data_IF_933176137124
#
_entry.id   IF_933176137124
#
_cell.length_a   1.000
_cell.length_b   1.000
_cell.length_c   1.000
_cell.angle_alpha   90.00
_cell.angle_beta   90.00
_cell.angle_gamma   90.00
#
_symmetry.space_group_name_H-M   'P 1'
#
loop_
_entity.id
_entity.type
_entity.pdbx_description
1 polymer ?
#
# COMPACT_ATOMS: atom_id res chain seq x y z
N UNK A 1 -30.56 15.70 -9.44
CA UNK A 1 -31.09 14.59 -9.21
C UNK A 1 -29.93 13.40 -9.69
N UNK A 2 -28.87 13.77 -8.28
CA UNK A 2 -27.57 13.13 -8.61
C UNK A 2 -26.80 12.59 -6.83
N UNK A 3 -27.49 13.16 -6.02
CA UNK A 3 -27.07 13.21 -4.43
C UNK A 3 -26.69 12.24 -3.63
N UNK A 4 -27.44 11.10 -3.93
CA UNK A 4 -27.15 9.58 -3.23
C UNK A 4 -26.48 8.46 -4.01
N UNK A 5 -25.84 8.54 -5.09
CA UNK A 5 -25.28 7.79 -5.91
C UNK A 5 -24.18 6.72 -5.71
N UNK A 6 -23.24 7.95 -4.86
CA UNK A 6 -22.22 7.18 -4.02
C UNK A 6 -22.35 6.12 -3.13
N UNK A 7 -23.19 6.48 -2.11
CA UNK A 7 -23.95 5.33 -0.91
C UNK A 7 -24.32 4.02 -1.34
N UNK A 8 -24.45 3.60 -2.67
CA UNK A 8 -24.89 2.51 -2.98
C UNK A 8 -23.37 1.79 -3.85
N UNK A 9 -22.28 1.88 -3.27
CA UNK A 9 -20.96 1.82 -4.20
C UNK A 9 -20.33 1.38 -2.89
N UNK A 10 -20.24 -0.33 -2.78
CA UNK A 10 -19.48 -1.27 -2.13
C UNK A 10 -18.14 -0.76 -1.30
N UNK A 11 -17.50 -0.20 -2.05
CA UNK A 11 -16.40 0.48 -1.44
C UNK A 11 -16.56 1.12 -0.29
N UNK A 12 -17.65 2.18 -0.29
CA UNK A 12 -18.16 3.55 0.48
C UNK A 12 -18.73 2.78 1.61
N UNK A 13 -19.92 1.83 1.22
CA UNK A 13 -20.01 1.34 2.14
C UNK A 13 -19.30 0.63 3.55
N UNK A 14 -18.45 -0.39 2.66
CA UNK A 14 -17.51 -0.53 3.63
C UNK A 14 -16.56 0.00 4.44
N UNK A 15 -16.36 1.44 3.82
CA UNK A 15 -15.53 2.31 4.63
C UNK A 15 -16.73 3.09 5.87
N UNK A 16 -17.80 3.53 5.49
CA UNK A 16 -19.04 3.64 6.47
C UNK A 16 -19.23 2.83 7.60
N UNK A 17 -18.92 1.30 7.18
CA UNK A 17 -19.69 0.34 8.21
C UNK A 17 -18.14 0.04 9.26
N UNK A 18 -16.65 0.04 8.29
CA UNK A 18 -15.66 0.31 9.22
C UNK A 18 -15.53 1.70 10.13
N UNK A 19 -15.39 2.87 9.66
CA UNK A 19 -14.61 3.70 9.89
C UNK A 19 -15.79 4.69 10.83
N UNK A 20 -17.05 4.41 10.39
CA UNK A 20 -18.14 5.68 10.42
C UNK A 20 -18.59 5.80 11.98
N UNK A 21 -18.44 4.96 12.77
CA UNK A 21 -18.59 4.96 14.41
C UNK A 21 -17.65 6.04 14.98
N UNK A 22 -16.43 5.91 14.75
CA UNK A 22 -15.40 6.82 15.46
C UNK A 22 -14.96 7.82 14.72
N UNK A 23 -15.78 8.19 13.40
CA UNK A 23 -15.87 9.08 12.84
C UNK A 23 -16.62 10.04 12.69
N UNK A 24 -18.19 9.82 13.53
CA UNK A 24 -19.27 10.01 14.22
C UNK A 24 -18.47 10.29 15.34
N UNK A 25 -18.32 9.87 16.78
CA UNK A 25 -17.40 10.34 17.77
C UNK A 25 -16.57 11.42 17.47
N UNK A 26 -15.66 11.61 16.57
CA UNK A 26 -15.17 12.22 16.60
C UNK A 26 -14.99 13.96 16.17
N UNK A 27 -15.79 14.17 15.26
CA UNK A 27 -17.33 15.25 15.06
C UNK A 27 -17.56 15.68 16.07
N UNK A 28 -18.42 14.83 16.75
CA UNK A 28 -19.47 14.77 18.31
C UNK A 28 -20.25 15.78 17.55
N UNK A 29 -19.88 17.36 18.76
CA UNK A 29 -21.33 18.44 18.50
C UNK A 29 -20.42 19.52 17.69
N UNK A 30 -19.15 19.43 16.72
CA UNK A 30 -18.30 20.10 16.50
C UNK A 30 -18.69 20.80 14.75
N UNK A 31 -18.49 21.72 14.62
CA UNK A 31 -18.21 21.84 12.62
C UNK A 31 -17.09 21.18 12.59
N UNK A 32 -17.39 20.39 11.00
CA UNK A 32 -16.40 19.45 10.55
C UNK A 32 -15.96 19.97 9.08
N UNK A 33 -15.05 19.37 8.83
CA UNK A 33 -14.67 19.36 7.03
C UNK A 33 -14.41 18.46 6.91
N UNK A 34 -14.60 17.46 5.86
CA UNK A 34 -14.37 16.13 5.20
C UNK A 34 -13.36 16.71 3.64
N UNK A 35 -12.24 16.56 3.69
CA UNK A 35 -11.43 16.50 2.76
C UNK A 35 -11.05 15.11 2.18
N UNK A 36 -10.82 15.16 0.75
CA UNK A 36 -10.50 14.25 0.05
C UNK A 36 -9.15 14.81 -0.56
N UNK A 37 -8.20 13.84 -0.80
CA UNK A 37 -7.05 13.30 -0.62
C UNK A 37 -6.39 12.82 -2.05
N UNK A 38 -5.89 13.48 -2.86
CA UNK A 38 -5.61 13.32 -3.88
C UNK A 38 -7.11 12.35 -5.06
N UNK A 39 -6.81 12.01 -6.29
CA UNK A 39 -8.11 11.24 -6.65
C UNK A 39 -8.79 10.42 -6.65
N UNK A 40 -8.04 9.28 -5.45
CA UNK A 40 -9.10 8.32 -4.80
C UNK A 40 -9.47 8.72 -3.63
N UNK A 41 -8.65 9.66 -2.54
CA UNK A 41 -9.70 10.19 -1.54
C UNK A 41 -10.67 11.13 -1.76
N UNK A 42 -11.01 11.73 -3.10
CA UNK A 42 -11.92 12.25 -3.55
C UNK A 42 -12.87 11.38 -3.76
N UNK A 43 -13.15 9.90 -3.94
CA UNK A 43 -14.10 9.45 -4.02
C UNK A 43 -14.51 9.13 -2.48
N UNK A 44 -13.76 8.27 -1.58
CA UNK A 44 -14.23 8.20 -0.09
C UNK A 44 -14.58 9.33 0.16
N UNK A 45 -14.10 10.05 0.35
CA UNK A 45 -13.97 11.45 1.01
C UNK A 45 -15.37 12.37 0.56
N UNK A 46 -16.28 12.33 -0.20
CA UNK A 46 -16.96 12.46 -0.87
C UNK A 46 -18.03 11.23 -0.52
N UNK A 47 -18.16 10.75 -0.64
CA UNK A 47 -19.30 9.14 0.28
C UNK A 47 -19.55 9.32 1.40
N UNK A 48 -17.96 9.81 2.10
CA UNK A 48 -18.55 9.56 3.49
C UNK A 48 -19.03 11.29 3.92
N UNK A 49 -18.76 12.44 3.68
CA UNK A 49 -19.31 13.24 3.37
C UNK A 49 -20.66 13.48 3.14
N UNK A 50 -21.09 12.84 2.11
CA UNK A 50 -22.82 12.21 2.06
C UNK A 50 -23.67 11.78 3.08
N UNK A 51 -22.97 10.66 3.07
CA UNK A 51 -23.44 9.67 4.87
C UNK A 51 -23.52 10.77 5.74
N UNK A 52 -22.11 11.39 6.20
CA UNK A 52 -21.88 12.45 7.54
C UNK A 52 -23.41 13.55 7.34
N UNK A 53 -23.32 14.60 6.19
CA UNK A 53 -24.75 15.13 5.77
C UNK A 53 -26.03 14.47 5.72
N UNK A 54 -26.32 13.35 5.91
CA UNK A 54 -27.71 12.29 6.27
C UNK A 54 -27.60 12.77 8.01
N UNK A 55 -26.67 12.69 8.44
CA UNK A 55 -26.75 12.14 10.04
C UNK A 55 -26.57 14.24 10.97
N UNK A 56 -25.84 14.60 10.23
CA UNK A 56 -25.33 16.04 11.21
C UNK A 56 -25.18 17.06 10.22
N UNK A 57 -25.53 18.05 10.66
CA UNK A 57 -25.49 19.27 10.28
C UNK A 57 -24.26 20.33 10.02
N UNK A 58 -23.79 20.97 9.55
CA UNK A 58 -22.33 21.86 9.25
C UNK A 58 -21.06 20.92 8.84
N UNK A 59 -21.22 19.89 8.20
CA UNK A 59 -20.67 19.22 7.79
C UNK A 59 -19.94 19.94 6.19
N UNK A 60 -18.90 20.12 5.60
CA UNK A 60 -18.15 20.41 4.36
C UNK A 60 -17.39 19.67 3.87
N UNK A 61 -17.38 19.63 2.67
CA UNK A 61 -16.29 18.94 1.62
C UNK A 61 -15.00 20.27 0.63
N UNK A 62 -14.22 19.41 1.04
CA UNK A 62 -13.20 20.10 -0.31
C UNK A 62 -12.27 18.83 -0.50
N UNK A 63 -10.82 19.46 -1.29
CA UNK A 63 -10.26 18.28 -1.95
C UNK A 63 -8.98 19.10 -1.76
N UNK A 64 -7.77 17.92 -1.87
CA UNK A 64 -6.69 18.67 -2.16
C UNK A 64 -5.45 17.58 -2.42
N UNK A 65 -4.44 18.05 -2.86
CA UNK A 65 -3.16 16.81 -3.22
C UNK A 65 -2.16 17.39 -2.09
N UNK A 66 -1.36 16.35 -1.84
CA UNK A 66 -0.74 15.79 -0.48
C UNK A 66 0.70 17.33 -0.54
N UNK A 67 0.39 18.18 -1.41
CA UNK A 67 1.30 19.30 -1.41
C UNK A 67 0.03 20.69 -0.57
N UNK A 68 -1.01 20.27 -0.10
CA UNK A 68 -2.32 21.03 0.02
C UNK A 68 -3.04 21.81 -1.31
N UNK A 69 -2.59 21.59 -2.52
CA UNK A 69 -2.83 22.39 -3.61
C UNK A 69 -4.45 21.64 -3.68
N UNK A 70 -5.55 22.89 -3.61
CA UNK A 70 -6.96 22.75 -4.34
C UNK A 70 -7.38 23.10 -2.93
N UNK A 71 -6.75 23.42 -1.52
CA UNK A 71 -7.79 23.13 -0.64
C UNK A 71 -8.64 24.43 -0.76
N UNK A 72 -9.79 24.70 -0.42
CA UNK A 72 -10.89 25.61 0.04
C UNK A 72 -10.70 26.13 1.46
N UNK A 73 -9.98 27.01 1.35
CA UNK A 73 -9.37 27.29 3.36
C UNK A 73 -10.80 27.88 4.20
N UNK A 74 -11.68 28.54 3.28
CA UNK A 74 -13.17 28.78 4.09
C UNK A 74 -13.95 27.64 4.61
N UNK A 75 -13.24 26.83 3.50
CA UNK A 75 -14.64 25.08 4.18
C UNK A 75 -13.59 24.74 5.21
N UNK A 76 -12.37 24.52 5.20
CA UNK A 76 -11.67 24.21 6.81
C UNK A 76 -11.60 24.98 7.97
N UNK A 77 -11.91 26.51 8.27
CA UNK A 77 -11.49 27.56 8.57
C UNK A 77 -12.54 27.24 9.83
N UNK A 78 -11.51 26.94 11.44
CA UNK A 78 -12.81 26.93 12.17
C UNK A 78 -13.47 25.64 12.74
N UNK A 79 -12.96 24.68 11.92
CA UNK A 79 -13.78 23.11 12.09
C UNK A 79 -12.48 22.57 12.33
N UNK A 80 -13.53 21.17 12.77
CA UNK A 80 -12.48 19.53 12.69
C UNK A 80 -12.25 19.62 11.13
N UNK A 81 -11.14 19.07 11.20
CA UNK A 81 -11.02 18.20 9.88
C UNK A 81 -10.31 16.85 9.57
N UNK A 82 -11.49 15.97 8.58
CA UNK A 82 -10.87 14.64 8.60
C UNK A 82 -10.23 14.93 6.84
N UNK A 83 -9.53 14.38 7.13
CA UNK A 83 -7.97 14.10 5.66
C UNK A 83 -8.68 12.49 5.28
N UNK A 84 -9.12 12.15 3.89
CA UNK A 84 -9.60 11.03 3.72
C UNK A 84 -8.81 10.75 2.53
N UNK A 85 -8.27 9.39 2.04
CA UNK A 85 -7.62 8.63 1.43
C UNK A 85 -7.94 7.48 1.40
N UNK A 86 -7.84 6.81 -0.01
CA UNK A 86 -8.25 4.86 -0.14
C UNK A 86 -7.25 4.24 0.56
N UNK A 87 -5.97 4.56 0.51
CA UNK A 87 -4.88 3.57 1.53
C UNK A 87 -3.61 4.34 2.14
N UNK A 88 -2.76 4.07 3.16
CA UNK A 88 -1.46 4.34 3.69
C UNK A 88 -0.59 3.18 3.38
N UNK A 89 0.39 3.04 2.36
CA UNK A 89 0.95 2.04 1.78
C UNK A 89 2.51 2.43 2.32
N UNK A 90 3.06 3.34 1.92
CA UNK A 90 4.36 4.42 2.47
C UNK A 90 4.33 5.31 3.87
N UNK A 91 2.92 5.50 3.53
CA UNK A 91 3.05 7.04 4.38
C UNK A 91 3.41 8.21 4.46
N UNK A 92 4.26 8.52 2.73
CA UNK A 92 4.66 9.26 2.24
C UNK A 92 3.80 10.80 2.03
N UNK A 93 2.78 9.97 1.39
CA UNK A 93 1.51 10.88 0.71
C UNK A 93 0.81 11.78 2.38
N UNK A 94 0.69 10.75 3.52
CA UNK A 94 -0.42 10.66 4.58
C UNK A 94 0.85 11.99 5.19
N UNK A 95 2.23 11.93 5.33
CA UNK A 95 3.00 12.72 5.92
C UNK A 95 2.98 13.71 5.51
N UNK A 96 2.88 13.68 4.55
CA UNK A 96 3.30 15.62 3.71
C UNK A 96 1.68 16.37 3.33
N UNK A 97 0.57 15.57 3.13
CA UNK A 97 -0.84 16.25 3.54
C UNK A 97 -0.88 16.59 4.79
N UNK A 98 -0.54 15.33 6.32
CA UNK A 98 -0.67 16.34 6.98
C UNK A 98 0.50 16.87 7.91
N UNK A 99 1.25 17.15 7.50
CA UNK A 99 2.00 18.06 7.46
C UNK A 99 2.03 19.91 6.68
N UNK A 100 1.15 19.30 5.47
CA UNK A 100 0.39 20.83 5.33
C UNK A 100 -0.48 21.23 6.70
N UNK A 101 -1.51 20.63 6.27
CA UNK A 101 -2.54 20.79 7.41
C UNK A 101 -2.28 21.01 8.57
N UNK A 102 -1.00 20.60 8.87
CA UNK A 102 -0.73 21.07 10.90
C UNK A 102 -0.25 22.77 10.48
N UNK A 103 0.82 22.70 9.77
CA UNK A 103 1.11 23.98 9.09
C UNK A 103 0.38 25.08 9.40
N UNK A 104 -1.29 24.59 8.71
CA UNK A 104 -2.12 25.27 8.39
C UNK A 104 -2.86 25.86 9.78
N UNK A 105 -2.91 24.90 10.76
CA UNK A 105 -3.73 24.57 11.86
C UNK A 105 -3.98 26.39 12.71
N UNK A 106 -2.78 26.87 12.72
CA UNK A 106 -3.62 28.06 13.37
C UNK A 106 -3.65 28.95 12.89
N UNK A 107 -3.12 29.76 11.91
CA UNK A 107 -3.76 30.59 10.34
C UNK A 107 -5.30 29.91 10.75
N UNK A 108 -5.80 28.98 10.16
CA UNK A 108 -6.60 28.69 10.05
C UNK A 108 -7.87 28.28 10.94
N UNK A 109 -7.17 28.36 12.30
CA UNK A 109 -7.73 28.56 13.52
C UNK A 109 -8.53 26.56 13.34
N UNK A 110 -8.09 25.95 13.09
CA UNK A 110 -8.26 24.36 12.61
C UNK A 110 -8.47 23.41 13.97
N UNK A 111 -9.11 23.02 14.82
CA UNK A 111 -9.89 22.66 15.73
C UNK A 111 -9.31 21.52 16.09
N UNK A 112 -9.20 20.42 14.94
CA UNK A 112 -8.26 19.47 14.79
C UNK A 112 -8.41 18.69 13.80
N UNK A 113 -7.16 17.79 13.43
CA UNK A 113 -6.59 16.81 12.06
C UNK A 113 -6.81 15.79 12.84
N UNK A 114 -8.10 14.80 11.89
CA UNK A 114 -7.57 13.20 11.78
C UNK A 114 -7.55 12.81 10.64
N UNK A 115 -6.98 11.60 10.36
CA UNK A 115 -7.10 10.82 8.98
C UNK A 115 -7.68 9.81 8.54
N UNK A 116 -8.67 9.62 8.23
CA UNK A 116 -9.71 8.25 7.42
C UNK A 116 -8.97 7.50 6.18
N UNK A 117 -8.63 6.33 6.24
CA UNK A 117 -8.30 5.71 5.24
C UNK A 117 -9.45 4.21 5.42
N UNK A 118 -9.29 3.82 4.18
CA UNK A 118 -10.14 2.24 4.13
C UNK A 118 -8.93 1.30 4.51
N UNK A 119 -7.78 1.61 3.95
CA UNK A 119 -6.56 0.28 4.40
C UNK A 119 -5.66 1.18 4.96
N UNK A 120 -4.82 0.65 6.54
CA UNK A 120 -4.02 1.33 6.38
C UNK A 120 -2.60 0.30 6.66
N UNK A 121 -1.43 0.65 5.57
CA UNK A 121 -0.87 -0.38 6.21
C UNK A 121 0.29 -0.29 7.01
N UNK A 122 0.50 0.95 7.15
CA UNK A 122 1.88 1.31 8.39
C UNK A 122 0.80 1.62 9.82
N UNK A 123 -0.21 1.91 10.13
CA UNK A 123 -0.83 1.91 11.50
C UNK A 123 -0.59 3.50 11.90
N UNK A 124 -0.77 4.33 10.71
CA UNK A 124 -0.88 5.57 11.13
C UNK A 124 -1.62 5.97 10.75
N UNK A 125 -3.07 5.96 10.16
CA UNK A 125 -4.38 6.53 10.17
C UNK A 125 -5.11 6.74 11.82
N UNK A 126 -5.54 7.80 11.77
CA UNK A 126 -6.44 7.64 13.28
C UNK A 126 -7.85 6.62 13.27
N UNK A 127 -8.46 6.32 12.11
CA UNK A 127 -9.48 5.97 11.43
C UNK A 127 -9.01 4.60 10.26
N UNK A 128 -9.32 3.47 10.35
CA UNK A 128 -8.89 2.83 9.19
C UNK A 128 -9.54 1.45 9.47
N UNK A 129 -10.29 1.33 7.82
CA UNK A 129 -11.12 0.01 8.07
C UNK A 129 -10.13 -1.52 8.41
N UNK A 130 -9.17 -1.30 7.93
CA UNK A 130 -8.27 -2.44 7.85
C UNK A 130 -6.56 -2.46 8.44
N UNK A 131 -6.58 -2.68 9.62
CA UNK A 131 -5.16 -2.67 9.80
C UNK A 131 -4.55 -4.00 9.77
N UNK A 132 -3.59 -4.14 8.97
CA UNK A 132 -2.69 -5.65 8.54
C UNK A 132 -3.70 -6.61 7.93
N UNK A 133 -3.53 -6.25 6.16
CA UNK A 133 -3.17 -7.28 5.24
C UNK A 133 -2.74 -6.94 3.94
N UNK A 134 -1.49 -7.30 3.91
CA UNK A 134 -0.99 -7.15 2.65
C UNK A 134 -1.99 -7.82 1.47
N UNK A 135 -2.80 -6.98 0.53
CA UNK A 135 -3.81 -7.41 0.00
C UNK A 135 -5.01 -8.21 0.35
N UNK A 136 -6.05 -7.63 0.78
CA UNK A 136 -7.27 -8.28 -0.47
C UNK A 136 -6.27 -8.05 -1.78
N UNK A 137 -6.27 -9.36 -2.71
CA UNK A 137 -5.94 -9.63 -3.49
C UNK A 137 -7.07 -9.24 -4.05
N UNK A 138 -6.79 -8.90 -5.77
CA UNK A 138 -8.04 -9.29 -6.36
C UNK A 138 -8.36 -10.58 -6.29
N UNK A 139 -9.96 -10.67 -6.14
CA UNK A 139 -10.68 -12.04 -5.86
C UNK A 139 -9.78 -12.49 -6.46
N UNK A 140 -9.52 -14.01 -6.63
CA UNK A 140 -8.92 -14.88 -7.68
C UNK A 140 -10.54 -15.04 -8.53
N UNK A 141 -11.70 -15.35 -7.59
CA UNK A 141 -13.23 -14.88 -8.86
C UNK A 141 -12.76 -14.34 -9.81
N UNK A 142 -12.58 -13.18 -10.03
CA UNK A 142 -12.66 -12.35 -11.22
C UNK A 142 -11.56 -12.59 -12.76
N UNK A 143 -10.91 -13.31 -12.02
CA UNK A 143 -9.95 -14.34 -13.46
C UNK A 143 -10.35 -15.31 -13.90
N UNK A 144 -10.60 -15.17 -15.27
CA UNK A 144 -11.23 -16.39 -15.83
C UNK A 144 -10.55 -17.66 -16.15
N UNK A 145 -10.95 -18.64 -16.40
CA UNK A 145 -9.92 -19.74 -16.78
C UNK A 145 -8.81 -19.71 -17.63
N UNK A 146 -9.43 -18.49 -18.43
CA UNK A 146 -8.40 -18.06 -20.23
C UNK A 146 -7.10 -17.08 -19.29
N UNK A 147 -7.63 -16.51 -18.05
CA UNK A 147 -6.98 -15.11 -17.38
C UNK A 147 -6.03 -16.23 -16.95
N UNK A 148 -6.02 -17.03 -16.07
CA UNK A 148 -5.05 -18.46 -15.57
C UNK A 148 -4.13 -18.88 -16.21
N UNK A 149 -4.87 -19.53 -17.80
CA UNK A 149 -3.66 -20.32 -18.76
C UNK A 149 -2.92 -19.10 -18.95
N UNK A 150 -3.45 -18.14 -19.51
CA UNK A 150 -2.50 -16.92 -19.82
C UNK A 150 -0.96 -16.68 -19.03
N UNK A 151 -1.88 -16.57 -17.60
CA UNK A 151 -0.27 -16.54 -16.36
C UNK A 151 0.36 -17.54 -16.54
N UNK A 152 -0.16 -18.39 -16.34
CA UNK A 152 0.99 -19.49 -15.96
C UNK A 152 1.97 -20.13 -16.89
N UNK A 153 1.13 -19.77 -18.80
CA UNK A 153 2.04 -19.81 -19.70
C UNK A 153 3.34 -18.95 -19.58
N UNK A 154 3.05 -17.45 -19.09
CA UNK A 154 3.69 -16.42 -18.99
C UNK A 154 4.73 -16.53 -17.82
N UNK A 155 4.40 -17.40 -16.50
CA UNK A 155 4.98 -17.19 -15.32
C UNK A 155 6.13 -18.82 -15.27
N UNK A 156 5.85 -19.62 -16.50
CA UNK A 156 6.58 -20.61 -16.83
C UNK A 156 7.93 -19.95 -17.92
N UNK A 157 7.55 -19.20 -18.98
CA UNK A 157 8.57 -18.29 -19.95
C UNK A 157 8.07 -17.16 -20.30
N UNK A 158 8.07 -15.73 -18.85
CA UNK A 158 7.60 -14.46 -19.67
C UNK A 158 7.92 -14.05 -21.02
N UNK A 159 8.62 -14.67 -22.27
CA UNK A 159 8.73 -14.51 -23.32
C UNK A 159 8.14 -15.05 -24.08
N UNK A 160 7.24 -15.95 -23.76
CA UNK A 160 6.51 -16.89 -24.80
C UNK A 160 5.66 -15.90 -25.51
N UNK A 161 5.96 -16.19 -26.74
CA UNK A 161 4.70 -15.12 -27.87
C UNK A 161 3.47 -15.32 -27.62
N UNK A 162 2.34 -14.20 -27.83
CA UNK A 162 1.21 -13.93 -27.84
C UNK A 162 0.48 -15.46 -29.10
N UNK A 163 1.14 -15.98 -30.32
CA UNK A 163 0.51 -16.70 -30.85
C UNK A 163 1.39 -18.12 -29.97
N UNK A 164 2.13 -18.47 -29.69
CA UNK A 164 2.26 -19.74 -29.08
C UNK A 164 0.68 -19.58 -27.92
N UNK A 165 1.10 -18.91 -27.06
CA UNK A 165 -0.17 -18.66 -26.16
C UNK A 165 -1.82 -19.09 -26.99
N UNK A 166 -2.18 -18.48 -27.96
CA UNK A 166 -2.97 -18.97 -28.52
C UNK A 166 -3.09 -20.56 -28.75
N UNK A 167 -2.18 -21.14 -29.78
CA UNK A 167 -2.32 -22.49 -29.81
C UNK A 167 -2.74 -23.44 -28.28
N UNK A 168 -2.18 -22.53 -27.18
CA UNK A 168 -2.72 -23.27 -26.12
C UNK A 168 -3.63 -23.21 -25.66
N UNK A 169 -4.86 -22.02 -26.01
CA UNK A 169 -5.77 -21.55 -24.84
C UNK A 169 -7.06 -20.87 -26.06
N UNK A 170 -6.68 -21.39 -27.07
CA UNK A 170 -7.95 -21.37 -28.65
C UNK A 170 -8.36 -19.92 -28.36
N UNK A 171 -7.59 -18.76 -28.13
CA UNK A 171 -7.87 -17.24 -27.96
C UNK A 171 -7.37 -16.72 -29.44
N UNK A 172 -7.42 -16.13 -29.80
CA UNK A 172 -6.41 -15.09 -31.24
C UNK A 172 -5.62 -14.20 -30.38
N UNK A 173 -4.34 -14.33 -31.07
CA UNK A 173 -3.08 -13.35 -30.43
C UNK A 173 -3.25 -11.88 -29.98
N UNK A 174 -4.51 -11.62 -30.63
CA UNK A 174 -4.88 -10.29 -30.58
C UNK A 174 -6.00 -9.84 -28.85
N UNK A 175 -6.36 -11.38 -28.81
CA UNK A 175 -7.15 -11.37 -27.29
C UNK A 175 -6.49 -11.84 -26.28
N UNK A 176 -5.18 -12.41 -26.64
CA UNK A 176 -4.35 -12.82 -25.79
C UNK A 176 -3.49 -11.27 -25.27
N UNK A 177 -3.26 -10.58 -26.39
CA UNK A 177 -2.77 -9.42 -25.88
C UNK A 177 -3.71 -8.67 -25.26
N UNK A 178 -5.07 -8.29 -25.37
CA UNK A 178 -5.39 -7.36 -24.82
C UNK A 178 -5.93 -7.81 -23.40
N UNK A 179 -6.01 -8.94 -23.31
CA UNK A 179 -6.19 -9.58 -21.75
C UNK A 179 -4.65 -9.53 -21.21
N UNK A 180 -3.35 -9.84 -21.67
CA UNK A 180 -2.22 -9.95 -20.90
C UNK A 180 -1.95 -7.91 -20.58
N UNK A 181 -2.15 -7.35 -21.63
CA UNK A 181 -2.33 -5.83 -20.94
C UNK A 181 -3.53 -5.48 -20.04
N UNK A 182 -4.32 -5.79 -20.16
CA UNK A 182 -5.29 -5.11 -19.02
C UNK A 182 -4.93 -6.09 -17.64
N UNK A 183 -4.69 -7.12 -17.54
CA UNK A 183 -4.15 -7.43 -16.21
C UNK A 183 -2.57 -7.55 -15.89
N UNK A 184 -1.82 -6.47 -16.70
CA UNK A 184 -0.69 -5.28 -16.53
C UNK A 184 -1.16 -4.29 -15.39
N UNK A 185 -2.13 -3.71 -16.56
CA UNK A 185 -3.02 -2.73 -16.30
C UNK A 185 -3.62 -2.58 -14.81
N UNK A 186 -4.15 -3.69 -14.77
CA UNK A 186 -4.90 -3.86 -13.36
C UNK A 186 -3.70 -4.54 -12.32
N UNK A 187 -2.53 -4.66 -12.93
CA UNK A 187 -1.49 -4.87 -11.42
C UNK A 187 -1.66 -5.87 -10.84
N UNK A 188 -1.92 -7.11 -11.70
CA UNK A 188 -2.40 -8.34 -11.62
C UNK A 188 -1.14 -9.04 -12.07
N UNK A 189 -0.27 -8.77 -12.88
CA UNK A 189 0.55 -9.41 -14.07
C UNK A 189 1.71 -8.75 -13.67
N UNK A 190 2.91 -9.30 -13.70
CA UNK A 190 4.25 -8.42 -14.08
C UNK A 190 5.34 -9.17 -14.45
N UNK A 191 5.96 -8.52 -16.01
CA UNK A 191 6.18 -9.62 -16.48
C UNK A 191 8.03 -8.42 -16.54
N UNK A 192 8.95 -9.53 -16.09
CA UNK A 192 9.98 -9.02 -15.30
C UNK A 192 11.71 -9.77 -15.72
N UNK A 193 12.60 -9.71 -15.88
CA UNK A 193 13.69 -10.04 -16.40
C UNK A 193 14.37 -10.64 -14.83
N UNK A 194 14.61 -11.83 -14.82
CA UNK A 194 15.25 -11.93 -12.92
C UNK A 194 16.85 -12.69 -13.68
N UNK A 195 17.37 -12.36 -13.00
CA UNK A 195 18.92 -12.33 -12.25
C UNK A 195 19.59 -13.93 -11.97
N UNK A 196 20.20 -14.43 -12.57
CA UNK A 196 20.33 -16.07 -12.58
C UNK A 196 21.07 -15.70 -10.99
N UNK A 197 21.01 -15.96 -9.42
CA UNK A 197 22.10 -15.19 -8.65
C UNK A 197 22.27 -16.07 -8.57
N UNK A 198 22.97 -17.83 -8.79
CA UNK A 198 23.94 -18.38 -8.33
C UNK A 198 25.15 -18.19 -9.32
N UNK A 199 25.43 -16.93 -10.31
CA UNK A 199 26.03 -16.42 -11.41
C UNK A 199 26.82 -15.65 -10.61
N UNK A 200 25.81 -14.88 -9.33
CA UNK A 200 26.77 -13.61 -9.10
C UNK A 200 26.99 -13.36 -7.74
N UNK A 201 26.49 -14.54 -7.00
CA UNK A 201 26.34 -14.34 -5.81
C UNK A 201 26.64 -15.67 -4.86
N UNK A 202 26.98 -15.52 -3.74
CA UNK A 202 27.49 -16.81 -2.94
C UNK A 202 26.27 -17.04 -1.68
N UNK A 203 26.46 -16.28 -1.04
CA UNK A 203 26.11 -16.25 0.20
C UNK A 203 24.97 -15.55 0.50
N UNK A 204 23.94 -15.47 1.46
CA UNK A 204 22.35 -14.83 1.95
C UNK A 204 22.50 -14.91 3.54
N UNK A 205 21.91 -14.26 3.51
CA UNK A 205 21.71 -13.89 5.18
C UNK A 205 19.98 -13.78 4.96
N UNK A 206 19.63 -14.06 6.62
CA UNK A 206 18.21 -13.42 6.81
C UNK A 206 18.59 -12.98 8.40
N UNK A 207 18.26 -11.26 8.63
CA UNK A 207 18.48 -10.52 9.46
C UNK A 207 16.97 -9.62 10.30
N UNK A 208 16.63 -10.40 10.99
CA UNK A 208 15.65 -10.02 12.31
C UNK A 208 15.94 -9.00 13.05
N UNK A 209 14.96 -8.38 13.29
CA UNK A 209 15.37 -6.69 13.35
C UNK A 209 14.32 -6.47 14.34
N UNK A 210 14.54 -5.91 15.59
CA UNK A 210 13.42 -5.09 16.38
C UNK A 210 14.03 -3.76 17.11
N UNK A 211 13.53 -3.18 16.42
CA UNK A 211 13.44 -1.54 16.64
C UNK A 211 12.00 -1.13 16.53
N UNK A 212 12.23 0.94 16.60
CA UNK A 212 10.92 1.48 17.26
C UNK A 212 10.13 1.07 15.40
N UNK A 213 8.77 1.52 15.67
CA UNK A 213 8.37 2.06 14.36
C UNK A 213 9.13 3.23 13.27
N UNK A 214 9.03 4.09 13.86
CA UNK A 214 10.43 5.03 12.60
C UNK A 214 11.08 4.40 12.49
N UNK A 215 11.97 3.81 13.45
CA UNK A 215 13.53 2.73 12.62
C UNK A 215 13.06 1.95 11.60
N UNK A 216 11.72 1.19 12.35
CA UNK A 216 11.45 -0.04 11.19
C UNK A 216 11.15 0.87 10.17
N UNK A 217 10.50 1.97 9.63
CA UNK A 217 9.91 2.68 8.25
C UNK A 217 10.75 3.28 7.69
N UNK A 218 11.84 3.75 8.54
CA UNK A 218 13.25 4.38 7.74
C UNK A 218 13.70 3.48 7.37
N UNK A 219 14.77 2.00 8.06
CA UNK A 219 14.93 1.03 7.38
C UNK A 219 14.07 0.17 6.47
N UNK A 220 12.76 0.25 6.31
CA UNK A 220 11.87 -0.11 4.68
C UNK A 220 12.21 0.69 3.90
N UNK A 221 12.19 2.15 4.08
CA UNK A 221 12.65 2.97 2.42
C UNK A 221 13.94 2.65 2.19
N UNK A 222 14.75 2.55 2.91
CA UNK A 222 16.10 2.29 2.71
C UNK A 222 16.76 0.86 1.75
N UNK A 223 16.14 -0.27 2.72
CA UNK A 223 16.02 -0.89 1.89
C UNK A 223 15.86 -1.87 0.55
N UNK A 224 14.26 -1.26 0.72
CA UNK A 224 13.48 -1.20 -1.09
C UNK A 224 14.64 -0.91 -2.21
N UNK A 225 15.41 -0.16 -1.71
CA UNK A 225 16.53 0.53 -2.83
C UNK A 225 18.00 -0.49 -2.92
N UNK A 226 18.25 -1.37 -2.01
CA UNK A 226 19.37 -2.16 -1.81
C UNK A 226 19.08 -2.39 -2.66
N UNK A 227 20.72 -3.26 -3.81
CA UNK A 227 20.24 -3.99 -4.45
C UNK A 227 21.53 -5.41 -3.77
N UNK A 228 21.44 -5.38 -2.49
CA UNK A 228 21.39 -6.90 -2.04
C UNK A 228 20.19 -7.47 -1.01
N UNK A 229 18.97 -6.52 -1.36
CA UNK A 229 17.93 -6.95 -0.26
C UNK A 229 16.98 -7.53 -1.22
N UNK A 230 16.61 -8.92 -1.28
CA UNK A 230 15.88 -9.61 -1.88
C UNK A 230 14.47 -9.80 -1.29
N UNK A 231 14.24 -9.37 -0.51
CA UNK A 231 13.25 -9.96 0.34
C UNK A 231 12.71 -9.83 1.76
N UNK A 232 12.03 -8.46 1.94
CA UNK A 232 11.54 -8.35 3.14
C UNK A 232 10.28 -8.03 3.67
N UNK A 233 10.41 -8.32 5.10
CA UNK A 233 8.77 -8.58 5.69
C UNK A 233 8.76 -7.80 6.86
N UNK A 234 7.32 -6.87 7.29
CA UNK A 234 7.43 -6.77 8.35
C UNK A 234 6.57 -8.16 9.29
N UNK A 235 6.81 -8.21 10.40
CA UNK A 235 7.06 -9.32 11.27
C UNK A 235 5.90 -8.89 12.47
N UNK A 236 5.14 -10.06 12.58
CA UNK A 236 4.24 -9.46 14.25
C UNK A 236 4.72 -10.65 15.13
N UNK A 237 6.09 -11.29 14.92
CA UNK A 237 6.65 -12.14 16.19
C UNK A 237 7.87 -11.06 17.11
N UNK A 238 8.50 -11.68 17.45
CA UNK A 238 10.10 -11.17 18.74
C UNK A 238 10.68 -9.85 17.92
N UNK A 239 10.55 -10.19 16.63
CA UNK A 239 10.83 -9.24 15.48
C UNK A 239 9.93 -8.76 14.85
N UNK A 240 10.14 -7.24 14.62
CA UNK A 240 9.17 -6.46 13.82
C UNK A 240 9.74 -6.50 12.12
N UNK A 241 10.55 -6.95 11.83
CA UNK A 241 11.15 -6.67 10.17
C UNK A 241 12.17 -7.71 10.40
N UNK A 242 11.90 -8.77 8.95
CA UNK A 242 12.42 -9.35 8.91
C UNK A 242 13.57 -8.82 7.28
N UNK A 243 14.79 -9.10 6.92
CA UNK A 243 14.96 -8.28 6.33
C UNK A 243 16.53 -9.66 5.45
N UNK A 244 16.19 -10.23 4.29
CA UNK A 244 16.75 -11.06 3.43
C UNK A 244 17.61 -10.56 2.49
N UNK A 245 18.83 -10.89 2.59
CA UNK A 245 19.89 -10.84 1.55
C UNK A 245 21.18 -11.41 0.85
N UNK A 246 21.54 -11.16 -0.45
CA UNK A 246 22.08 -11.81 -1.08
C UNK A 246 23.49 -11.15 -1.47
N UNK A 247 24.68 -12.03 -1.12
CA UNK A 247 25.79 -11.38 -1.69
C UNK A 247 27.06 -12.33 -2.22
N UNK A 248 27.95 -11.58 -2.85
CA UNK A 248 29.32 -12.12 -3.20
C UNK A 248 29.86 -12.67 -2.45
N UNK A 249 30.23 -12.36 -1.11
CA UNK A 249 30.74 -13.11 0.40
C UNK A 249 30.68 -12.79 1.26
N UNK A 250 30.85 -13.22 2.54
CA UNK A 250 30.45 -12.99 3.82
C UNK A 250 30.92 -11.81 4.09
N UNK A 251 31.95 -10.75 3.55
CA UNK A 251 32.67 -9.86 3.88
C UNK A 251 31.58 -8.38 3.92
N UNK A 252 30.59 -8.91 2.66
CA UNK A 252 30.16 -8.01 1.92
C UNK A 252 29.05 -8.01 3.23
N UNK A 253 28.22 -8.93 3.51
CA UNK A 253 27.44 -9.43 4.26
C UNK A 253 27.00 -8.53 5.91
N UNK A 254 28.38 -8.55 6.52
CA UNK A 254 28.97 -7.97 7.35
C UNK A 254 29.34 -6.70 7.12
N UNK A 255 29.54 -6.29 6.09
CA UNK A 255 29.70 -4.93 6.39
C UNK A 255 28.09 -4.22 5.79
N UNK A 256 27.11 -4.69 5.00
CA UNK A 256 25.92 -4.48 5.35
C UNK A 256 25.09 -4.30 6.76
N UNK A 257 25.51 -5.32 7.62
CA UNK A 257 24.96 -5.16 9.05
C UNK A 257 25.48 -4.45 9.75
N UNK A 258 26.56 -4.20 10.11
CA UNK A 258 27.18 -3.07 10.15
C UNK A 258 26.95 -1.76 10.18
N UNK A 259 26.92 -1.41 9.22
CA UNK A 259 26.00 -0.30 8.25
C UNK A 259 25.40 0.14 8.53
N UNK A 260 24.21 -0.61 7.53
CA UNK A 260 23.22 -0.35 7.39
C UNK A 260 21.73 -1.15 8.50
N UNK A 261 21.87 -1.99 9.55
CA UNK A 261 21.68 -2.41 10.66
C UNK A 261 21.56 -1.89 11.53
N UNK A 262 23.10 -2.20 12.36
CA UNK A 262 23.51 -1.77 13.77
C UNK A 262 23.57 -0.30 13.62
N UNK A 263 24.21 -0.08 12.92
CA UNK A 263 24.19 1.69 12.58
C UNK A 263 23.11 2.68 13.07
N UNK A 264 21.57 2.12 12.99
CA UNK A 264 20.47 2.72 12.92
C UNK A 264 20.23 3.06 13.70
N UNK A 265 20.14 4.20 14.60
CA UNK A 265 19.62 4.73 15.96
C UNK A 265 18.28 3.73 16.19
N UNK A 266 17.73 3.17 17.17
CA UNK A 266 16.95 2.65 17.70
C UNK A 266 16.22 1.07 17.43
N UNK A 267 17.51 0.84 16.91
CA UNK A 267 17.50 -1.19 16.49
C UNK A 267 17.53 -1.55 17.74
N UNK A 268 16.66 -2.47 18.70
CA UNK A 268 16.90 -2.72 19.47
C UNK A 268 18.05 -3.83 19.46
N UNK A 269 17.31 -4.75 18.66
CA UNK A 269 17.93 -6.40 18.95
C UNK A 269 17.83 -6.93 17.03
N UNK A 270 19.33 -7.59 17.34
CA UNK A 270 19.09 -8.35 15.56
C UNK A 270 19.28 -9.77 16.54
N UNK A 271 18.90 -10.72 14.94
CA UNK A 271 19.60 -12.08 14.61
C UNK A 271 19.52 -11.87 13.45
N UNK A 272 21.03 -12.73 13.05
CA UNK A 272 21.14 -12.62 12.17
C UNK A 272 21.85 -14.38 11.71
N UNK A 273 20.73 -15.40 10.59
CA UNK A 273 21.09 -16.25 10.09
C UNK A 273 22.35 -16.35 8.32
N UNK A 274 22.75 -16.63 8.75
CA UNK A 274 23.80 -17.12 7.38
C UNK A 274 23.64 -18.20 6.45
N UNK A 275 23.67 -18.35 5.43
CA UNK A 275 23.61 -19.56 5.01
C UNK A 275 23.76 -19.46 3.14
N UNK A 276 23.39 -20.94 2.21
CA UNK A 276 23.73 -20.48 0.91
C UNK A 276 22.75 -19.64 0.53
N UNK A 277 22.23 -19.44 -0.46
CA UNK A 277 21.55 -19.05 -1.58
C UNK A 277 19.94 -19.58 -1.36
N UNK A 278 18.79 -18.43 -1.34
CA UNK A 278 17.76 -18.75 -1.50
C UNK A 278 17.03 -19.65 -2.56
N UNK A 279 16.69 -20.73 -2.58
CA UNK A 279 15.91 -21.96 -3.61
C UNK A 279 14.49 -21.05 -3.72
N UNK A 280 14.54 -20.60 -4.84
CA UNK A 280 13.36 -19.55 -5.60
C UNK A 280 12.70 -20.40 -6.64
N UNK A 281 11.39 -20.35 -6.22
CA UNK A 281 10.62 -21.44 -7.57
C UNK A 281 10.76 -20.67 -8.58
N UNK A 282 11.05 -21.68 -9.80
CA UNK A 282 10.85 -20.66 -11.05
C UNK A 282 9.54 -20.27 -11.64
N UNK A 283 8.25 -20.37 -11.05
CA UNK A 283 6.73 -20.16 -10.83
C UNK A 283 6.30 -20.17 -9.42
N UNK A 284 5.23 -18.97 -9.51
CA UNK A 284 4.24 -19.29 -8.68
C UNK A 284 3.07 -19.21 -8.86
N UNK A 285 2.38 -19.91 -8.94
CA UNK A 285 1.07 -19.97 -9.70
C UNK A 285 -0.19 -20.46 -8.42
N UNK A 286 -1.29 -19.21 -8.34
CA UNK A 286 -2.40 -19.58 -7.49
C UNK A 286 -2.66 -20.99 -7.82
N UNK A 287 -3.32 -21.47 -7.04
CA UNK A 287 -4.14 -23.14 -7.02
C UNK A 287 -5.33 -22.96 -7.80
N UNK A 288 -5.20 -23.78 -8.73
CA UNK A 288 -6.21 -23.56 -9.50
C UNK A 288 -7.27 -24.39 -8.72
N UNK A 289 -8.33 -24.19 -7.80
CA UNK A 289 -9.48 -24.82 -7.62
C UNK A 289 -10.94 -24.77 -8.22
#
# INVERSE_FOLDING_TARGET
>A
MLRNTLLNFKPIQKLIEGVGRDVKRYFGKERGCVVGLGDDGIFYGLGLYQWLRQIKKGITFTTMNENGKGLEEEKVKGRKVLIVDNDIVTGKSYKRALGVMKGEKERLKIKDIKFAVLCDRTGLADFSVEGYSAYAPWSLEKLDGLDLKIIQALSKNGRESFVEIAKKTGLSPVGIKNRVERLINEGVLKIQGLLNIGECYSVSAHIEIEADQKTISKMIEKFEKSPLVYHLVRTSGKYNLLASIISPNLESIENFIAKEVRGEPGVKHIDVSVGELPIIPKAWNPPIT
#
